data_IF_058783039707
#
_entry.id   IF_058783039707
#
_cell.length_a   1.000
_cell.length_b   1.000
_cell.length_c   1.000
_cell.angle_alpha   90.00
_cell.angle_beta   90.00
_cell.angle_gamma   90.00
#
_symmetry.space_group_name_H-M   'P 1'
#
loop_
_entity.id
_entity.type
_entity.pdbx_description
1 polymer ?
#
# COMPACT_ATOMS: atom_id res chain seq x y z
N UNK A 1 -3.58 -28.19 -4.84
CA UNK A 1 -2.58 -27.79 -3.75
C UNK A 1 -0.90 -27.67 -3.95
N UNK A 2 -0.46 -26.69 -4.66
CA UNK A 2 0.41 -26.08 -5.44
C UNK A 2 0.91 -24.60 -4.99
N UNK A 3 1.27 -24.38 -3.92
CA UNK A 3 1.77 -22.81 -3.64
C UNK A 3 2.82 -22.80 -4.32
N UNK A 4 2.30 -21.13 -5.14
CA UNK A 4 3.46 -20.24 -5.79
C UNK A 4 4.38 -20.11 -5.33
N UNK A 5 5.23 -20.80 -4.66
CA UNK A 5 6.26 -20.47 -3.86
C UNK A 5 7.49 -20.52 -4.53
N UNK A 6 7.42 -19.19 -5.67
CA UNK A 6 8.88 -18.50 -5.74
C UNK A 6 9.56 -17.62 -5.10
N UNK A 7 10.14 -17.61 -4.14
CA UNK A 7 10.82 -17.11 -3.21
C UNK A 7 12.40 -17.30 -3.45
N UNK A 8 12.02 -16.62 -4.82
CA UNK A 8 13.74 -15.87 -5.72
C UNK A 8 13.64 -15.06 -6.31
N UNK A 9 13.91 -13.89 -6.06
CA UNK A 9 14.38 -12.60 -6.31
C UNK A 9 14.86 -11.81 -5.32
N UNK A 10 15.97 -11.17 -5.13
CA UNK A 10 16.67 -10.02 -4.06
C UNK A 10 15.44 -8.50 -4.24
N UNK A 11 14.16 -8.84 -3.69
CA UNK A 11 13.22 -7.81 -3.91
C UNK A 11 12.98 -7.23 -2.81
N UNK A 12 12.91 -5.83 -2.52
CA UNK A 12 13.35 -4.79 -0.95
C UNK A 12 12.04 -5.73 0.08
N UNK A 13 12.14 -5.92 0.54
CA UNK A 13 11.27 -6.88 1.76
C UNK A 13 10.56 -5.69 2.04
N UNK A 14 8.86 -5.76 2.39
CA UNK A 14 8.22 -4.37 2.35
C UNK A 14 8.81 -4.20 4.05
N UNK A 15 8.78 -3.09 4.77
CA UNK A 15 9.48 -2.41 6.21
C UNK A 15 8.06 -2.83 7.07
N UNK A 16 7.43 -4.02 7.26
CA UNK A 16 6.17 -4.02 7.45
C UNK A 16 6.38 -3.55 9.34
N UNK A 17 7.14 -3.71 9.84
CA UNK A 17 7.59 -3.23 11.23
C UNK A 17 7.76 -2.12 11.57
N UNK A 18 8.44 -1.41 10.34
CA UNK A 18 8.67 -0.21 10.43
C UNK A 18 7.43 0.72 10.18
N UNK A 19 6.42 0.46 9.41
CA UNK A 19 5.27 0.77 8.96
C UNK A 19 4.24 0.78 10.06
N UNK A 20 4.32 0.03 10.87
CA UNK A 20 3.39 -0.25 11.99
C UNK A 20 3.71 0.61 13.08
N UNK A 21 5.31 0.76 13.31
CA UNK A 21 5.80 1.29 14.28
C UNK A 21 5.01 2.75 14.06
N UNK A 22 5.86 3.51 12.78
CA UNK A 22 5.43 4.70 12.63
C UNK A 22 4.03 5.03 12.07
N UNK A 23 3.03 4.29 11.83
CA UNK A 23 1.50 4.57 12.02
C UNK A 23 0.83 4.63 13.54
N UNK A 24 1.56 3.88 14.76
CA UNK A 24 1.37 4.19 15.73
C UNK A 24 1.78 5.20 16.68
N UNK A 25 2.96 5.63 15.93
CA UNK A 25 4.12 7.11 16.48
C UNK A 25 2.97 8.01 16.04
N UNK A 26 2.70 8.27 14.92
CA UNK A 26 1.84 9.13 14.38
C UNK A 26 0.23 9.53 14.31
N UNK A 27 -0.14 8.38 15.20
CA UNK A 27 -1.85 8.01 15.16
C UNK A 27 -2.60 8.17 14.40
N UNK A 28 -2.30 7.52 13.09
CA UNK A 28 -2.99 7.69 11.89
C UNK A 28 -3.70 6.24 11.72
N UNK A 29 -3.98 5.38 12.12
CA UNK A 29 -5.70 5.00 12.55
C UNK A 29 -6.57 4.89 12.60
N UNK A 30 -7.10 6.13 13.39
CA UNK A 30 -8.10 7.01 13.01
C UNK A 30 -8.55 7.61 12.03
N UNK A 31 -7.94 8.04 11.05
CA UNK A 31 -7.90 8.98 9.83
C UNK A 31 -7.86 7.49 8.31
N UNK A 32 -6.33 6.94 8.67
CA UNK A 32 -6.04 6.03 7.78
C UNK A 32 -5.85 4.51 8.52
N UNK A 33 -6.53 3.80 8.35
CA UNK A 33 -6.45 2.34 8.69
C UNK A 33 -4.95 1.71 8.01
N UNK A 34 -4.46 1.15 8.48
CA UNK A 34 -3.27 0.32 8.11
C UNK A 34 -3.79 -1.11 7.72
N UNK A 35 -4.01 -2.02 7.17
CA UNK A 35 -4.43 -3.46 6.99
C UNK A 35 -3.14 -4.04 6.41
N UNK A 36 -2.33 -5.17 6.83
CA UNK A 36 -1.19 -6.07 6.49
C UNK A 36 -1.73 -7.15 5.78
N UNK A 37 -2.42 -7.37 4.68
CA UNK A 37 -2.35 -8.70 4.19
C UNK A 37 -1.76 -9.57 3.70
N UNK A 38 -1.56 -11.16 3.93
CA UNK A 38 -1.07 -12.02 3.30
C UNK A 38 -1.11 -12.06 1.83
N UNK A 39 -0.42 -12.99 0.93
CA UNK A 39 -0.86 -13.22 -0.62
C UNK A 39 -1.91 -12.20 -0.97
N UNK A 40 -1.39 -11.30 -2.03
CA UNK A 40 -2.96 -11.11 -2.62
C UNK A 40 -3.40 -11.57 -4.22
N UNK A 41 -2.52 -12.91 -4.14
CA UNK A 41 -3.54 -13.58 -5.34
C UNK A 41 -2.39 -13.17 -6.79
N UNK A 42 -2.17 -12.07 -7.12
CA UNK A 42 -1.06 -11.58 -7.90
C UNK A 42 0.47 -12.74 -7.44
N UNK A 43 0.07 -13.65 -7.79
CA UNK A 43 1.63 -14.12 -7.74
C UNK A 43 3.00 -13.78 -8.84
N UNK A 44 2.39 -12.51 -9.23
CA UNK A 44 3.64 -11.56 -10.44
C UNK A 44 4.19 -10.63 -9.82
N UNK A 45 3.40 -9.97 -8.80
CA UNK A 45 3.17 -8.55 -8.29
C UNK A 45 3.91 -8.28 -6.96
N UNK A 46 5.31 -8.15 -6.58
CA UNK A 46 5.67 -7.85 -5.24
C UNK A 46 4.83 -6.45 -4.83
N UNK A 47 4.84 -6.60 -3.22
CA UNK A 47 5.15 -5.04 -2.64
C UNK A 47 3.81 -4.59 -3.02
N UNK A 48 2.34 -4.93 -3.07
CA UNK A 48 1.19 -4.54 -3.35
C UNK A 48 0.99 -3.51 -2.12
N UNK A 49 0.52 -2.43 -2.45
CA UNK A 49 -0.50 -1.87 -1.39
C UNK A 49 -1.52 -1.46 -1.93
N UNK A 50 -2.89 -1.61 -1.30
CA UNK A 50 -4.18 -1.30 -1.70
C UNK A 50 -4.29 0.40 -0.93
N UNK A 51 -4.72 1.39 -1.59
CA UNK A 51 -5.43 2.31 -1.16
C UNK A 51 -7.05 2.44 -1.16
N UNK A 52 -7.78 2.57 -0.28
CA UNK A 52 -9.14 2.48 -0.22
C UNK A 52 -9.83 3.86 -0.02
N UNK A 53 -10.20 4.50 -0.94
CA UNK A 53 -10.74 6.03 0.13
C UNK A 53 -12.48 5.66 -0.49
N UNK A 54 -13.01 7.05 0.20
CA UNK A 54 -14.40 7.06 -0.65
C UNK A 54 -14.70 7.43 -1.86
N UNK A 55 -13.94 7.91 -2.55
CA UNK A 55 -13.99 8.54 -4.27
C UNK A 55 -13.51 7.09 -4.45
N UNK A 56 -12.04 6.58 -4.17
CA UNK A 56 -11.58 5.70 -5.37
C UNK A 56 -10.88 4.48 -4.56
N UNK A 57 -10.56 3.32 -5.00
CA UNK A 57 -9.62 2.00 -4.76
C UNK A 57 -8.31 2.74 -5.64
N UNK A 58 -7.08 2.86 -4.99
CA UNK A 58 -6.14 2.89 -6.18
C UNK A 58 -4.82 1.58 -5.35
N UNK A 59 -4.49 0.82 -6.65
CA UNK A 59 -4.01 -0.12 -6.06
C UNK A 59 -2.46 0.13 -6.89
N UNK A 60 -1.56 0.36 -5.55
CA UNK A 60 0.00 0.10 -5.81
C UNK A 60 0.72 -0.81 -6.22
N UNK A 61 1.74 -1.08 -6.67
CA UNK A 61 2.33 -2.51 -7.29
C UNK A 61 3.86 -1.84 -7.19
N UNK A 62 4.70 -2.80 -6.91
CA UNK A 62 5.90 -2.64 -7.31
C UNK A 62 6.69 -1.37 -6.09
N UNK A 63 6.28 -1.42 -5.00
CA UNK A 63 6.75 -0.42 -4.28
C UNK A 63 8.15 -0.88 -3.85
N UNK A 64 9.12 0.08 -4.32
CA UNK A 64 10.06 -0.12 -4.24
C UNK A 64 11.13 -0.26 -2.79
N UNK A 65 12.02 0.91 -3.09
CA UNK A 65 13.05 1.36 -1.93
C UNK A 65 11.55 2.45 -0.29
N UNK A 66 12.68 2.23 0.67
CA UNK A 66 12.26 3.13 1.53
C UNK A 66 11.64 4.36 1.32
N UNK A 67 12.03 5.15 0.03
CA UNK A 67 11.76 6.47 0.02
C UNK A 67 10.05 6.47 -0.54
N UNK A 68 9.92 5.04 -0.96
CA UNK A 68 8.35 5.43 -1.70
C UNK A 68 7.12 4.48 -0.17
N UNK A 69 7.84 3.95 0.69
CA UNK A 69 7.22 3.77 2.35
C UNK A 69 7.27 5.31 2.89
N UNK A 70 7.63 6.08 2.90
CA UNK A 70 8.27 7.54 3.32
C UNK A 70 7.53 8.11 2.55
N UNK A 71 7.42 8.34 1.21
CA UNK A 71 6.36 8.59 0.23
C UNK A 71 4.76 8.53 1.19
N UNK A 72 4.31 7.26 1.33
CA UNK A 72 3.15 6.11 1.72
C UNK A 72 3.07 7.34 3.12
N UNK A 73 3.95 7.03 4.19
CA UNK A 73 3.86 7.79 5.50
C UNK A 73 3.53 9.12 5.38
N UNK A 74 4.11 10.24 4.54
CA UNK A 74 4.21 11.69 4.21
C UNK A 74 2.43 11.92 3.82
N UNK A 75 1.99 11.15 3.11
CA UNK A 75 0.82 10.82 2.55
C UNK A 75 -0.24 11.01 3.55
N UNK A 76 -0.42 9.49 4.33
CA UNK A 76 -1.44 9.32 5.84
C UNK A 76 -1.41 10.51 6.79
N UNK A 77 0.00 10.69 6.61
CA UNK A 77 0.39 12.61 8.02
C UNK A 77 -0.19 13.30 7.30
N UNK A 78 -0.48 13.61 6.30
CA UNK A 78 -1.01 14.90 5.47
C UNK A 78 -2.30 14.85 5.58
N UNK A 79 -3.11 13.43 5.27
CA UNK A 79 -4.42 13.03 5.61
C UNK A 79 -4.80 12.98 7.30
N UNK A 80 -3.86 12.96 8.00
CA UNK A 80 -4.32 13.09 9.59
C UNK A 80 -4.34 14.39 10.15
N UNK A 81 -3.48 15.40 9.76
CA UNK A 81 -3.26 16.54 9.85
C UNK A 81 -4.18 17.17 9.40
N UNK A 82 -4.95 16.57 7.92
CA UNK A 82 -5.99 17.49 7.49
C UNK A 82 -7.20 16.92 7.70
N UNK A 83 -7.29 16.21 8.37
CA UNK A 83 -8.30 15.40 8.91
C UNK A 83 -9.60 15.35 7.28
N UNK A 84 -8.74 15.09 6.28
CA UNK A 84 -9.37 15.53 5.14
C UNK A 84 -8.63 14.17 3.76
N UNK A 85 -9.36 13.41 2.90
CA UNK A 85 -8.30 12.98 1.91
C UNK A 85 -7.32 14.19 1.12
N UNK A 86 -6.27 13.72 1.09
CA UNK A 86 -5.45 14.05 0.09
C UNK A 86 -5.03 13.59 -0.93
N UNK A 87 -4.38 14.02 -2.15
CA UNK A 87 -3.97 13.50 -3.36
C UNK A 87 -3.08 12.29 -3.32
N UNK A 88 -3.09 10.93 -3.48
CA UNK A 88 -1.55 10.42 -3.89
C UNK A 88 -0.27 11.26 -4.34
N UNK A 89 0.48 11.39 -3.85
CA UNK A 89 1.68 12.13 -4.36
C UNK A 89 2.18 11.06 -6.14
N UNK A 90 2.35 11.95 -6.90
CA UNK A 90 3.25 11.75 -8.13
C UNK A 90 4.07 9.85 -8.21
N UNK A 91 4.54 9.70 -7.22
CA UNK A 91 6.00 8.89 -6.91
C UNK A 91 4.95 7.87 -6.68
N UNK A 92 3.95 8.00 -5.89
CA UNK A 92 2.75 6.55 -5.55
C UNK A 92 2.27 6.35 -6.95
N UNK A 93 1.43 7.79 -7.34
CA UNK A 93 0.67 7.36 -8.58
C UNK A 93 1.77 6.32 -10.00
N UNK A 94 3.34 7.25 -10.35
CA UNK A 94 3.90 6.16 -11.03
C UNK A 94 3.92 4.68 -10.25
N UNK A 95 3.44 4.21 -9.66
CA UNK A 95 3.36 2.68 -8.81
C UNK A 95 2.07 2.38 -9.00
N UNK A 96 0.80 3.11 -9.39
CA UNK A 96 -0.59 2.63 -9.63
C UNK A 96 -0.87 1.70 -10.66
N UNK A 97 -1.01 0.84 -10.59
CA UNK A 97 -1.91 -0.40 -11.60
C UNK A 97 -3.27 -0.92 -11.37
N UNK A 98 -4.02 -0.70 -12.64
CA UNK A 98 -5.15 -1.58 -12.64
C UNK A 98 -4.96 -3.41 -12.16
N UNK A 99 -5.70 -3.70 -10.75
CA UNK A 99 -5.82 -5.31 -10.93
C UNK A 99 -6.91 -5.50 -11.82
N UNK A 100 -7.03 -6.78 -12.33
CA UNK A 100 -8.04 -7.11 -13.44
C UNK A 100 -9.09 -8.08 -12.43
N UNK A 101 -8.68 -7.97 -10.76
CA UNK A 101 -9.72 -8.20 -9.96
C UNK A 101 -10.74 -7.14 -9.41
N UNK A 102 -11.22 -6.17 -10.72
CA UNK A 102 -12.07 -5.51 -10.14
C UNK A 102 -13.59 -6.58 -10.43
N UNK A 103 -14.03 -6.71 -9.48
CA UNK A 103 -15.37 -7.66 -9.54
C UNK A 103 -16.32 -6.83 -8.36
N UNK A 104 -17.04 -5.88 -9.25
CA UNK A 104 -17.84 -4.94 -9.07
C UNK A 104 -19.25 -6.52 -9.54
N UNK A 105 -19.51 -7.27 -8.26
CA UNK A 105 -20.88 -7.75 -8.61
C UNK A 105 -22.00 -7.48 -7.85
N UNK A 106 -22.87 -6.57 -7.93
CA UNK A 106 -24.18 -6.01 -7.27
C UNK A 106 -24.68 -5.66 -6.24
#
# INVERSE_FOLDING_TARGET
PNGCGRTEKGQASIPVDWLKARWKEFKLTPCVQLTIGGCFGACDLYNVACVQSEFETVHLGALGPQEDYDALLAWARRVTENERLEPLPERLLAHRFKLWRDWEDE
#
